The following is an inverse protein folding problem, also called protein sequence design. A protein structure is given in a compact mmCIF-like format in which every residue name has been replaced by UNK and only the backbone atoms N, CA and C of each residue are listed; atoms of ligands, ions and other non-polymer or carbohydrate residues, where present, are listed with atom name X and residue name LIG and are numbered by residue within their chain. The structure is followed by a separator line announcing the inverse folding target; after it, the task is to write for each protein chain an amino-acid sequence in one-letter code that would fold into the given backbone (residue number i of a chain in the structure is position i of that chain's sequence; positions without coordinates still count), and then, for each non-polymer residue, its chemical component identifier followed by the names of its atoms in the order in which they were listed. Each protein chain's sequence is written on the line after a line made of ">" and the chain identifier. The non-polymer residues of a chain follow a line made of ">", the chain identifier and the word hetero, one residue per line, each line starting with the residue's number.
data_IF_664557297413
#
_entry.id   IF_664557297413
#
_cell.length_a   1.000
_cell.length_b   1.000
_cell.length_c   1.000
_cell.angle_alpha   90.00
_cell.angle_beta   90.00
_cell.angle_gamma   90.00
#
_symmetry.space_group_name_H-M   'P 1'
#
loop_
_entity.id
_entity.type
_entity.pdbx_description
1 polymer ?
#
# COMPACT_ATOMS: atom_id res chain seq x y z
N UNK A 1 -34.68 41.98 -44.81
CA UNK A 1 -34.11 41.14 -43.68
C UNK A 1 -33.85 40.04 -43.44
N UNK A 2 -33.99 39.22 -43.96
CA UNK A 2 -34.46 37.42 -43.23
C UNK A 2 -33.55 37.19 -41.98
N UNK A 3 -35.25 36.85 -41.34
CA UNK A 3 -34.32 36.50 -40.06
C UNK A 3 -33.37 34.98 -40.20
N UNK A 4 -32.09 35.06 -40.26
CA UNK A 4 -31.50 33.99 -39.85
C UNK A 4 -32.09 33.17 -38.99
N UNK A 5 -32.69 31.70 -39.04
CA UNK A 5 -33.14 30.65 -37.91
C UNK A 5 -31.47 30.06 -36.84
N UNK A 6 -31.62 31.35 -35.97
CA UNK A 6 -30.79 31.24 -34.58
C UNK A 6 -30.71 29.65 -33.76
N UNK A 7 -31.76 28.85 -34.30
CA UNK A 7 -32.01 27.68 -34.17
C UNK A 7 -30.89 27.07 -34.12
N UNK A 8 -29.73 26.68 -33.67
CA UNK A 8 -29.02 24.91 -33.27
C UNK A 8 -27.55 25.57 -32.85
N UNK A 9 -27.15 26.56 -32.43
CA UNK A 9 -25.97 26.26 -31.39
C UNK A 9 -26.59 26.48 -29.86
N UNK A 10 -27.17 25.88 -29.31
CA UNK A 10 -27.19 25.92 -28.11
C UNK A 10 -26.85 24.38 -26.90
N UNK A 11 -25.75 24.53 -26.31
CA UNK A 11 -25.17 23.10 -25.40
C UNK A 11 -26.19 22.63 -24.77
N UNK A 12 -27.72 23.16 -24.70
CA UNK A 12 -28.20 22.88 -23.65
C UNK A 12 -28.75 21.23 -24.02
N UNK A 13 -29.07 20.17 -23.14
CA UNK A 13 -29.97 19.05 -23.18
C UNK A 13 -31.08 19.41 -24.23
N UNK A 14 -31.61 18.60 -25.00
CA UNK A 14 -32.43 18.50 -26.33
C UNK A 14 -32.29 19.55 -27.23
N UNK A 15 -31.52 20.47 -27.42
CA UNK A 15 -31.19 21.27 -28.12
C UNK A 15 -30.61 20.64 -29.77
N UNK A 16 -30.82 19.41 -30.30
CA UNK A 16 -30.29 18.92 -30.92
C UNK A 16 -30.93 17.05 -30.78
N UNK A 17 -31.45 16.50 -31.85
CA UNK A 17 -31.98 15.12 -31.78
C UNK A 17 -31.17 14.76 -32.74
N UNK A 18 -30.44 13.68 -32.27
CA UNK A 18 -29.23 12.58 -33.18
C UNK A 18 -29.43 10.95 -32.68
N UNK A 19 -28.67 10.69 -33.03
CA UNK A 19 -29.14 8.93 -32.95
C UNK A 19 -28.93 8.61 -31.59
N UNK A 20 -29.77 8.06 -30.99
CA UNK A 20 -29.53 7.59 -29.56
C UNK A 20 -29.86 9.04 -28.48
N UNK A 21 -30.41 10.28 -29.16
CA UNK A 21 -30.86 11.06 -27.79
C UNK A 21 -32.15 10.46 -27.34
N UNK A 22 -32.73 9.80 -27.55
CA UNK A 22 -34.01 9.43 -26.62
C UNK A 22 -33.21 7.90 -25.80
N UNK A 23 -32.14 7.55 -25.48
CA UNK A 23 -31.21 6.80 -24.73
C UNK A 23 -31.06 7.10 -23.12
N UNK A 24 -31.57 6.29 -22.65
CA UNK A 24 -31.60 6.29 -21.59
C UNK A 24 -30.65 5.53 -20.41
N UNK A 25 -29.28 5.17 -21.90
CA UNK A 25 -27.96 4.55 -21.27
C UNK A 25 -26.75 5.47 -21.63
N UNK A 26 -25.63 5.97 -21.21
CA UNK A 26 -24.50 6.01 -22.25
C UNK A 26 -24.69 5.04 -23.12
N UNK A 27 -24.15 5.79 -24.49
CA UNK A 27 -23.53 5.15 -25.66
C UNK A 27 -22.73 5.68 -26.35
N UNK A 28 -21.74 6.72 -25.58
CA UNK A 28 -20.36 6.97 -26.18
C UNK A 28 -19.22 6.69 -25.59
N UNK A 29 -19.51 5.16 -24.57
CA UNK A 29 -17.99 4.09 -24.80
C UNK A 29 -18.78 2.90 -24.83
N UNK A 30 -17.97 2.01 -25.26
CA UNK A 30 -17.93 0.70 -25.77
C UNK A 30 -17.68 -0.45 -24.03
N UNK A 31 -19.09 -0.89 -23.58
CA UNK A 31 -18.79 -1.35 -22.20
C UNK A 31 -17.77 -2.33 -21.61
N UNK A 32 -16.84 -2.74 -20.52
CA UNK A 32 -16.04 -3.97 -20.77
C UNK A 32 -16.98 -5.03 -20.70
N UNK A 33 -17.96 -5.61 -20.44
CA UNK A 33 -18.96 -6.59 -20.13
C UNK A 33 -20.22 -6.54 -21.43
N UNK A 34 -21.04 -7.57 -20.91
CA UNK A 34 -22.15 -6.92 -21.92
C UNK A 34 -23.08 -6.15 -21.65
N UNK A 35 -23.45 -5.46 -20.93
CA UNK A 35 -23.68 -3.92 -20.29
C UNK A 35 -22.78 -3.29 -19.83
N UNK A 36 -22.80 -1.87 -19.76
CA UNK A 36 -22.55 -0.82 -19.06
C UNK A 36 -22.62 -1.04 -17.38
N UNK A 37 -21.37 -0.89 -16.08
CA UNK A 37 -21.78 -0.71 -14.77
C UNK A 37 -21.67 -0.11 -14.53
N UNK A 38 -22.90 0.79 -13.69
CA UNK A 38 -22.77 1.97 -13.23
C UNK A 38 -21.58 2.38 -12.57
N UNK A 39 -20.37 1.76 -12.45
CA UNK A 39 -18.83 2.50 -11.92
C UNK A 39 -18.82 2.81 -13.69
N UNK A 40 -18.93 2.15 -14.16
CA UNK A 40 -18.47 2.65 -16.09
C UNK A 40 -18.98 3.75 -16.42
N UNK A 41 -20.47 3.95 -16.24
CA UNK A 41 -21.31 4.74 -16.23
C UNK A 41 -20.95 5.80 -15.19
N UNK A 42 -20.08 6.32 -14.65
CA UNK A 42 -19.91 7.54 -13.82
C UNK A 42 -18.28 7.27 -13.40
N UNK A 43 -17.68 6.71 -14.24
CA UNK A 43 -16.24 6.92 -14.17
C UNK A 43 -15.51 6.96 -15.76
N UNK A 44 -15.95 6.31 -16.65
CA UNK A 44 -15.36 6.49 -17.85
C UNK A 44 -15.72 7.65 -18.86
N UNK A 45 -14.77 8.67 -19.03
CA UNK A 45 -14.60 9.61 -19.54
C UNK A 45 -15.35 11.02 -18.72
N UNK A 46 -15.22 10.94 -18.00
CA UNK A 46 -15.42 12.03 -17.14
C UNK A 46 -14.57 12.90 -17.06
N UNK A 47 -12.93 12.82 -17.55
CA UNK A 47 -12.06 13.53 -17.93
C UNK A 47 -12.44 13.72 -19.06
N UNK A 48 -12.26 14.98 -19.55
CA UNK A 48 -12.66 15.48 -20.68
C UNK A 48 -11.28 14.93 -21.71
N UNK A 49 -10.26 13.83 -21.86
CA UNK A 49 -10.05 13.56 -22.90
C UNK A 49 -9.88 14.16 -24.19
N UNK A 50 -8.63 15.07 -24.62
CA UNK A 50 -8.45 15.79 -25.70
C UNK A 50 -8.58 15.32 -27.10
N UNK A 51 -8.08 13.58 -27.13
CA UNK A 51 -7.72 12.94 -27.81
C UNK A 51 -9.33 12.28 -27.91
N UNK A 52 -10.31 12.29 -27.26
CA UNK A 52 -11.95 11.85 -27.84
C UNK A 52 -12.93 12.81 -27.98
N UNK A 53 -12.56 14.23 -27.22
CA UNK A 53 -13.69 14.54 -27.38
C UNK A 53 -13.50 16.41 -27.62
N UNK A 54 -11.92 16.74 -27.27
CA UNK A 54 -11.97 18.42 -27.61
C UNK A 54 -11.33 18.63 -29.04
N UNK A 55 -11.78 19.79 -29.71
CA UNK A 55 -11.44 19.88 -30.94
C UNK A 55 -9.47 20.39 -30.75
N UNK A 56 -9.38 21.08 -29.39
CA UNK A 56 -8.03 21.23 -29.28
C UNK A 56 -7.41 21.01 -28.18
N UNK A 57 -6.05 20.80 -27.66
CA UNK A 57 -5.79 20.55 -26.62
C UNK A 57 -6.30 20.77 -25.28
N UNK A 58 -5.48 20.45 -24.19
CA UNK A 58 -5.64 21.11 -22.87
C UNK A 58 -5.82 22.62 -23.00
N UNK A 59 -7.09 23.01 -22.32
CA UNK A 59 -6.78 24.51 -22.22
C UNK A 59 -6.50 25.19 -21.43
N UNK A 60 -6.07 24.64 -20.44
CA UNK A 60 -4.97 25.15 -19.43
C UNK A 60 -3.80 24.39 -19.65
N UNK A 61 -2.63 24.65 -19.39
CA UNK A 61 -1.62 24.42 -19.03
C UNK A 61 -0.47 24.47 -17.76
N UNK A 62 0.37 23.98 -17.54
CA UNK A 62 1.43 24.70 -16.73
C UNK A 62 2.51 25.72 -17.04
N UNK A 63 3.04 26.14 -16.75
CA UNK A 63 4.03 27.92 -17.05
C UNK A 63 5.05 27.11 -18.68
N UNK A 64 5.40 26.29 -17.95
CA UNK A 64 6.82 25.59 -18.46
C UNK A 64 5.86 24.84 -20.02
N UNK A 65 4.49 24.70 -20.17
CA UNK A 65 3.87 24.31 -21.25
C UNK A 65 3.69 22.76 -21.02
N UNK A 66 3.41 21.95 -19.49
CA UNK A 66 3.14 21.27 -19.52
C UNK A 66 2.09 20.64 -19.30
N UNK A 67 0.84 20.06 -19.84
CA UNK A 67 -0.83 19.83 -19.91
C UNK A 67 -1.27 19.13 -19.11
N UNK A 68 -2.50 19.21 -18.54
CA UNK A 68 -3.27 19.34 -17.54
C UNK A 68 -3.30 17.76 -17.03
N UNK A 69 -2.74 17.02 -17.82
CA UNK A 69 -3.03 15.37 -18.11
C UNK A 69 -1.53 15.18 -19.22
N UNK A 70 -0.91 13.73 -19.30
CA UNK A 70 0.21 13.45 -19.43
C UNK A 70 0.28 12.28 -19.84
N UNK A 71 0.29 11.39 -20.55
CA UNK A 71 0.45 10.00 -20.82
C UNK A 71 2.08 9.81 -20.49
N UNK A 72 3.09 11.05 -20.75
CA UNK A 72 4.86 10.86 -20.11
C UNK A 72 4.93 11.28 -18.98
N UNK A 73 3.90 11.43 -17.92
CA UNK A 73 3.99 11.61 -16.18
C UNK A 73 4.17 10.16 -16.01
N UNK A 74 4.03 8.84 -17.03
CA UNK A 74 4.77 7.72 -16.56
C UNK A 74 5.53 7.39 -17.92
N UNK A 75 6.67 6.01 -17.45
CA UNK A 75 7.45 5.46 -18.08
C UNK A 75 6.40 4.37 -19.10
N UNK A 76 6.26 3.90 -18.36
CA UNK A 76 4.69 2.68 -19.13
C UNK A 76 4.12 3.05 -20.04
N UNK A 77 3.65 2.80 -21.25
CA UNK A 77 3.10 3.28 -22.25
C UNK A 77 1.81 2.21 -22.52
N UNK A 78 0.58 3.13 -22.84
CA UNK A 78 -0.08 2.17 -23.16
C UNK A 78 -1.30 2.94 -24.55
N UNK A 79 -1.24 1.92 -25.74
CA UNK A 79 -1.95 2.11 -26.94
C UNK A 79 -3.54 2.83 -26.47
N UNK A 80 -4.79 2.02 -25.72
CA UNK A 80 -5.52 2.33 -24.50
C UNK A 80 -6.19 2.63 -23.48
N UNK A 81 -5.58 3.65 -22.59
CA UNK A 81 -5.44 4.18 -21.37
C UNK A 81 -6.84 3.91 -20.75
N UNK A 82 -7.99 4.13 -21.63
CA UNK A 82 -9.52 4.28 -21.28
C UNK A 82 -9.86 2.12 -20.86
N UNK A 83 -9.01 1.55 -21.34
CA UNK A 83 -9.29 0.32 -21.69
C UNK A 83 -8.86 -0.61 -20.15
N UNK A 84 -8.74 0.31 -19.18
CA UNK A 84 -8.98 -0.53 -18.17
C UNK A 84 -9.92 0.06 -17.12
N UNK A 85 -10.54 -1.26 -16.37
CA UNK A 85 -11.65 -0.63 -15.81
C UNK A 85 -11.19 -1.94 -14.08
N UNK A 86 -11.93 -0.82 -13.10
CA UNK A 86 -11.04 -1.52 -12.11
C UNK A 86 -12.24 -3.01 -11.40
N UNK A 87 -11.30 -3.88 -11.04
CA UNK A 87 -12.18 -5.13 -10.78
C UNK A 87 -13.01 -4.99 -9.80
N UNK A 88 -13.04 -4.07 -8.92
CA UNK A 88 -13.89 -3.81 -7.58
C UNK A 88 -15.15 -2.51 -7.78
N UNK A 89 -14.89 -2.13 -8.78
CA UNK A 89 -16.17 -1.31 -9.00
C UNK A 89 -15.98 -0.13 -8.30
N UNK A 90 -15.26 0.39 -7.81
CA UNK A 90 -15.60 0.94 -6.38
C UNK A 90 -16.04 2.82 -7.32
N UNK A 91 -16.68 3.35 -7.15
CA UNK A 91 -16.72 4.97 -7.14
C UNK A 91 -17.29 5.33 -6.01
N UNK A 92 -17.46 6.71 -5.74
CA UNK A 92 -17.79 7.22 -4.54
C UNK A 92 -18.76 7.00 -3.59
N UNK A 93 -19.55 6.60 -4.22
CA UNK A 93 -20.95 6.23 -3.09
C UNK A 93 -20.54 5.00 -2.49
N UNK A 94 -19.75 4.03 -3.48
CA UNK A 94 -19.67 2.36 -3.06
C UNK A 94 -18.87 2.54 -1.77
N UNK A 95 -17.53 3.50 -2.08
CA UNK A 95 -16.31 3.79 -1.12
C UNK A 95 -16.82 3.99 -0.04
N UNK A 96 -17.57 4.96 0.24
CA UNK A 96 -18.33 5.77 1.45
C UNK A 96 -19.10 4.65 2.16
N UNK A 97 -20.06 3.88 1.22
CA UNK A 97 -21.05 2.80 2.04
C UNK A 97 -19.96 1.60 2.80
N UNK A 98 -18.89 1.41 2.14
CA UNK A 98 -17.98 0.10 2.44
C UNK A 98 -17.21 0.64 3.37
N UNK A 99 -16.83 1.73 3.80
CA UNK A 99 -15.52 2.33 4.79
C UNK A 99 -16.37 2.82 6.22
N UNK A 100 -17.63 3.44 5.57
CA UNK A 100 -18.56 3.77 6.93
C UNK A 100 -18.95 2.58 7.43
N UNK A 101 -19.47 0.84 6.91
CA UNK A 101 -19.74 -0.09 7.60
C UNK A 101 -18.33 -0.40 8.14
N UNK A 102 -17.23 -0.22 7.55
CA UNK A 102 -15.59 -0.63 8.07
C UNK A 102 -15.36 -0.30 9.80
N UNK A 103 -15.80 1.56 9.40
CA UNK A 103 -15.14 2.07 10.38
C UNK A 103 -16.13 2.09 12.04
N UNK A 104 -17.92 1.46 11.73
CA UNK A 104 -18.92 1.12 12.57
C UNK A 104 -18.41 -0.47 13.53
N UNK A 105 -17.68 -1.21 11.99
CA UNK A 105 -17.50 -2.60 13.18
C UNK A 105 -16.46 -2.92 13.95
N UNK A 106 -15.23 -1.88 13.32
CA UNK A 106 -14.20 -1.51 14.33
C UNK A 106 -14.48 -1.05 15.26
N UNK A 107 -15.15 0.10 15.15
CA UNK A 107 -15.47 0.60 16.97
C UNK A 107 -16.23 -0.09 17.71
N UNK A 108 -16.81 -1.08 17.19
CA UNK A 108 -17.70 -1.93 17.84
C UNK A 108 -17.17 -3.24 18.78
N UNK A 109 -16.08 -3.53 17.91
CA UNK A 109 -14.69 -4.43 18.91
C UNK A 109 -13.82 -3.80 19.53
N UNK A 110 -13.45 -2.52 19.00
CA UNK A 110 -12.45 -1.98 20.53
C UNK A 110 -13.93 -1.89 21.50
N UNK A 111 -14.52 -1.16 21.40
CA UNK A 111 -16.09 -0.66 22.80
C UNK A 111 -15.86 -2.18 23.26
N UNK A 112 -16.07 -3.49 22.36
CA UNK A 112 -16.84 -4.78 23.01
C UNK A 112 -15.33 -4.99 24.32
N UNK A 113 -14.39 -4.53 23.40
CA UNK A 113 -13.27 -5.33 24.33
C UNK A 113 -12.98 -4.96 25.66
N UNK A 114 -12.75 -3.56 25.00
CA UNK A 114 -12.23 -2.51 26.79
C UNK A 114 -13.68 -2.52 27.51
N UNK A 115 -15.22 -2.84 27.26
CA UNK A 115 -15.99 -3.44 28.41
C UNK A 115 -16.02 -4.60 28.85
N UNK A 116 -15.21 -5.36 28.22
CA UNK A 116 -14.69 -6.86 28.69
C UNK A 116 -13.46 -7.22 29.53
N UNK A 117 -12.51 -5.49 30.02
CA UNK A 117 -11.78 -5.39 30.30
C UNK A 117 -10.39 -6.74 29.63
N UNK A 118 -10.81 -6.45 28.45
CA UNK A 118 -9.90 -7.23 27.86
C UNK A 118 -8.29 -6.57 27.54
N UNK A 119 -7.67 -4.82 27.44
CA UNK A 119 -6.88 -4.23 27.59
C UNK A 119 -5.62 -4.46 28.98
N UNK A 120 -6.08 -5.17 30.03
CA UNK A 120 -5.88 -4.91 30.79
C UNK A 120 -5.36 -6.48 31.48
N UNK A 121 -5.86 -7.79 30.54
CA UNK A 121 -5.32 -8.87 30.42
C UNK A 121 -4.06 -9.13 29.61
N UNK A 122 -3.98 -7.77 28.35
CA UNK A 122 -3.03 -8.65 27.76
C UNK A 122 -1.89 -8.60 28.24
N UNK A 123 -1.31 -9.68 27.57
CA UNK A 123 0.19 -10.09 27.91
C UNK A 123 1.01 -8.65 28.16
N UNK A 124 1.75 -8.54 29.00
CA UNK A 124 2.71 -7.43 29.11
C UNK A 124 3.90 -7.06 28.08
N UNK A 125 4.18 -8.13 27.62
CA UNK A 125 5.14 -7.70 26.12
C UNK A 125 4.60 -7.84 25.19
N UNK A 126 3.36 -8.45 25.21
CA UNK A 126 2.40 -8.16 23.90
C UNK A 126 1.78 -6.19 24.17
N UNK A 127 1.73 -5.88 25.04
CA UNK A 127 1.22 -4.12 25.57
C UNK A 127 2.66 -3.31 24.87
N UNK A 128 3.84 -3.87 25.14
CA UNK A 128 4.86 -3.13 24.26
C UNK A 128 5.10 -3.27 23.09
N UNK A 129 4.76 -4.38 22.67
CA UNK A 129 4.89 -4.82 21.22
C UNK A 129 3.56 -3.96 20.39
N UNK A 130 1.90 -3.58 21.09
CA UNK A 130 1.33 -3.04 20.14
C UNK A 130 2.07 -1.29 20.45
N UNK A 131 2.33 -1.06 21.75
CA UNK A 131 2.60 0.75 21.56
C UNK A 131 3.80 0.73 20.93
N UNK A 132 4.66 -0.05 20.77
CA UNK A 132 6.34 -0.06 20.20
C UNK A 132 6.22 0.05 18.45
N UNK A 133 5.47 -1.05 18.20
CA UNK A 133 5.59 -1.68 16.92
C UNK A 133 4.45 -1.66 15.96
N UNK A 134 3.39 -2.05 16.65
CA UNK A 134 1.91 -1.42 15.58
C UNK A 134 1.91 0.26 15.65
N UNK A 135 2.25 0.78 16.95
CA UNK A 135 2.56 1.71 16.46
C UNK A 135 3.37 2.48 15.65
N UNK A 136 4.65 1.84 15.73
CA UNK A 136 5.54 1.96 14.27
C UNK A 136 4.76 2.09 13.09
N UNK A 137 4.20 1.11 12.82
CA UNK A 137 3.19 0.61 11.74
C UNK A 137 2.72 1.08 10.90
N UNK A 138 2.17 2.02 11.79
CA UNK A 138 0.79 3.07 11.53
C UNK A 138 1.53 4.15 10.66
N UNK A 139 2.93 4.38 10.91
CA UNK A 139 3.67 5.78 9.95
C UNK A 139 4.48 4.79 8.82
N UNK A 140 4.32 3.53 8.23
CA UNK A 140 4.29 2.84 7.35
C UNK A 140 3.34 2.90 6.64
N UNK A 141 2.14 2.94 6.82
CA UNK A 141 0.56 2.73 6.13
C UNK A 141 0.32 4.26 5.72
N UNK A 142 0.47 5.30 6.93
CA UNK A 142 0.72 6.73 6.84
C UNK A 142 1.34 7.15 5.30
N UNK A 143 2.62 6.79 5.10
CA UNK A 143 4.15 6.91 4.01
C UNK A 143 3.12 6.59 2.47
N UNK A 144 3.09 5.16 2.90
CA UNK A 144 2.61 4.55 1.68
C UNK A 144 1.18 5.21 1.42
N UNK A 145 0.28 5.92 1.79
CA UNK A 145 -1.00 6.28 2.01
C UNK A 145 -0.96 7.32 0.85
N UNK A 146 0.23 8.64 1.55
CA UNK A 146 0.25 9.91 1.35
C UNK A 146 1.19 9.74 -0.52
N UNK A 147 2.04 8.61 -0.60
CA UNK A 147 2.74 8.49 -1.82
C UNK A 147 1.50 8.69 -2.85
N UNK A 148 0.22 7.55 -2.64
CA UNK A 148 -0.64 6.91 -3.43
C UNK A 148 -1.64 8.31 -3.28
N UNK A 149 -1.78 9.30 -2.44
CA UNK A 149 -2.52 10.35 -2.55
C UNK A 149 -2.11 11.83 -3.28
N UNK A 150 -0.79 11.30 -3.82
CA UNK A 150 0.47 12.38 -4.57
C UNK A 150 0.09 11.40 -6.46
N UNK A 151 0.25 10.05 -6.27
CA UNK A 151 -0.47 9.43 -7.75
C UNK A 151 -1.24 9.42 -8.17
N UNK A 152 -2.14 9.71 -7.57
CA UNK A 152 -3.88 9.60 -8.19
C UNK A 152 -3.93 10.80 -9.06
N UNK A 153 -3.41 11.77 -8.53
CA UNK A 153 -3.22 13.11 -9.84
C UNK A 153 -3.01 12.99 -10.72
N UNK A 154 -1.98 12.10 -11.01
CA UNK A 154 -0.98 12.06 -12.56
C UNK A 154 -1.52 10.87 -13.06
N UNK A 155 -3.01 10.20 -12.65
CA UNK A 155 -3.61 9.05 -13.44
C UNK A 155 -4.40 9.88 -14.36
N UNK A 156 -3.60 9.22 -15.57
CA UNK A 156 -3.93 9.54 -16.89
C UNK A 156 -5.23 9.38 -17.22
N UNK A 157 -6.48 8.98 -17.06
CA UNK A 157 -7.95 8.55 -17.08
C UNK A 157 -8.34 8.19 -15.29
N UNK A 158 -9.53 8.51 -15.27
CA UNK A 158 -10.29 9.03 -14.03
C UNK A 158 -10.42 7.33 -13.47
N UNK A 159 -10.03 6.31 -14.65
CA UNK A 159 -10.86 5.08 -13.72
C UNK A 159 -9.42 4.65 -13.66
N UNK A 160 -8.32 4.83 -13.45
CA UNK A 160 -6.56 5.03 -12.93
C UNK A 160 -6.54 5.96 -11.92
N UNK A 161 -6.96 7.19 -12.06
CA UNK A 161 -7.27 7.90 -11.09
C UNK A 161 -7.90 7.35 -9.67
N UNK A 162 -8.70 7.01 -9.97
CA UNK A 162 -9.90 6.60 -8.97
C UNK A 162 -9.56 4.85 -7.89
N UNK A 163 -8.79 4.45 -9.07
CA UNK A 163 -8.19 3.34 -8.44
C UNK A 163 -7.00 3.57 -7.31
N UNK A 164 -6.25 4.68 -7.12
CA UNK A 164 -5.32 4.56 -6.85
C UNK A 164 -5.97 5.64 -5.80
N UNK A 165 -6.92 6.53 -5.57
CA UNK A 165 -7.50 7.27 -4.71
C UNK A 165 -7.85 6.46 -3.76
N UNK A 166 -8.76 5.36 -3.92
CA UNK A 166 -9.27 4.71 -3.53
C UNK A 166 -8.57 3.80 -2.62
N UNK A 167 -7.31 3.49 -2.95
CA UNK A 167 -6.21 3.07 -2.27
C UNK A 167 -5.50 3.32 -1.13
N UNK A 168 -5.24 4.79 -1.82
CA UNK A 168 -4.60 5.86 -0.81
C UNK A 168 -5.52 6.00 0.59
N UNK A 169 -6.78 6.09 -0.01
CA UNK A 169 -8.00 6.69 1.32
C UNK A 169 -7.91 5.49 2.68
N UNK A 170 -7.83 4.11 1.56
CA UNK A 170 -7.67 2.85 2.58
C UNK A 170 -6.40 2.61 3.86
N UNK A 171 -5.08 2.96 3.17
CA UNK A 171 -4.07 3.35 3.69
C UNK A 171 -4.21 4.09 4.60
N UNK A 172 -4.25 5.45 4.32
CA UNK A 172 -4.56 6.61 5.38
C UNK A 172 -6.06 6.09 6.49
N UNK A 173 -6.85 5.92 6.02
CA UNK A 173 -8.00 5.11 7.10
C UNK A 173 -7.10 4.14 8.01
N UNK A 174 -6.45 3.41 7.28
CA UNK A 174 -6.26 1.84 8.53
C UNK A 174 -4.85 2.74 9.48
N UNK A 175 -4.13 3.52 8.75
CA UNK A 175 -3.58 4.63 9.56
C UNK A 175 -4.24 4.99 10.71
N UNK A 176 -5.23 5.63 10.68
CA UNK A 176 -5.87 6.30 11.48
C UNK A 176 -6.73 5.78 12.54
N UNK A 177 -6.89 4.16 11.72
CA UNK A 177 -7.81 3.69 12.90
C UNK A 177 -6.70 3.12 13.76
N UNK A 178 -5.80 2.36 13.46
CA UNK A 178 -4.22 2.13 14.44
C UNK A 178 -4.21 3.55 15.58
N UNK A 179 -4.03 4.43 15.19
CA UNK A 179 -3.69 5.49 15.93
C UNK A 179 -5.04 5.54 17.11
N UNK A 180 -6.35 5.28 16.74
CA UNK A 180 -7.49 5.45 17.68
C UNK A 180 -7.68 4.03 18.27
N UNK A 181 -7.52 2.88 17.74
CA UNK A 181 -7.47 1.42 18.38
C UNK A 181 -6.39 1.67 19.28
N UNK A 182 -5.15 2.51 18.98
CA UNK A 182 -3.32 2.16 20.29
C UNK A 182 -4.66 3.02 21.13
N UNK A 183 -4.88 4.71 21.18
CA UNK A 183 -5.34 5.55 22.07
C UNK A 183 -6.39 4.99 22.86
N UNK A 184 -7.37 4.24 22.55
CA UNK A 184 -8.60 3.60 23.53
C UNK A 184 -7.85 2.34 24.18
N UNK A 185 -6.96 1.53 23.76
CA UNK A 185 -6.48 0.24 24.41
C UNK A 185 -5.70 1.25 25.26
N UNK A 186 -5.32 1.63 25.16
CA UNK A 186 -3.82 2.51 25.93
C UNK A 186 -4.73 3.40 26.82
N UNK A 187 -5.93 3.75 26.89
CA UNK A 187 -6.21 4.33 28.11
C UNK A 187 -6.71 3.82 29.48
N UNK A 188 -6.41 2.55 28.88
CA UNK A 188 -6.98 1.21 29.83
C UNK A 188 -6.39 0.88 30.64
N UNK A 189 -5.20 0.74 30.40
CA UNK A 189 -3.88 0.31 30.26
C UNK A 189 -2.47 1.27 31.21
N UNK A 190 -2.71 1.31 32.24
CA UNK A 190 -1.55 2.03 32.89
C UNK A 190 -0.03 2.12 32.44
N UNK A 191 0.12 3.21 32.00
CA UNK A 191 1.92 3.60 31.36
C UNK A 191 1.66 3.88 30.01
N UNK A 192 1.02 3.46 28.85
CA UNK A 192 1.00 3.53 28.15
C UNK A 192 1.46 4.64 27.52
N UNK A 193 2.59 4.72 26.24
CA UNK A 193 3.33 6.15 25.69
C UNK A 193 2.72 6.01 24.14
N UNK A 194 1.44 6.55 23.72
CA UNK A 194 0.93 6.58 22.61
C UNK A 194 1.96 7.37 21.54
N UNK A 195 3.41 7.91 22.43
CA UNK A 195 4.36 8.38 21.26
C UNK A 195 5.66 7.81 21.09
N UNK A 196 5.60 6.59 21.59
CA UNK A 196 6.64 5.61 21.55
C UNK A 196 6.42 4.42 20.19
N UNK A 197 5.48 4.68 19.42
CA UNK A 197 5.56 3.93 18.07
C UNK A 197 6.27 4.97 17.52
N UNK A 198 5.68 6.65 17.44
CA UNK A 198 6.92 7.43 16.36
C UNK A 198 8.41 7.29 16.62
N UNK A 199 8.66 7.06 17.94
CA UNK A 199 10.36 7.13 18.20
C UNK A 199 10.72 5.84 17.47
N UNK A 200 10.10 4.53 17.64
CA UNK A 200 10.40 3.47 17.47
C UNK A 200 10.18 3.50 15.65
N UNK A 201 9.68 4.31 15.23
CA UNK A 201 9.58 4.62 13.71
C UNK A 201 10.59 5.32 12.95
N UNK A 202 11.17 6.35 13.65
CA UNK A 202 11.96 7.26 13.48
C UNK A 202 13.56 6.98 13.68
N UNK A 203 13.63 6.06 14.96
CA UNK A 203 15.08 5.92 15.55
C UNK A 203 15.07 4.59 15.64
N UNK A 204 14.79 3.35 15.44
CA UNK A 204 14.49 2.27 16.06
C UNK A 204 15.60 1.49 14.59
N UNK A 205 16.63 0.71 14.84
CA UNK A 205 16.80 -0.03 13.63
C UNK A 205 16.15 -1.41 12.98
N UNK A 206 15.43 -1.77 13.67
CA UNK A 206 14.77 -2.68 13.44
C UNK A 206 13.35 -2.08 12.22
N UNK A 207 13.26 -0.54 12.29
CA UNK A 207 12.23 -0.09 11.25
C UNK A 207 13.04 0.47 10.39
N UNK A 208 14.26 1.01 10.86
CA UNK A 208 15.11 2.05 9.61
C UNK A 208 15.02 1.16 8.00
N UNK A 209 14.98 -0.06 7.97
CA UNK A 209 15.00 -0.28 6.28
C UNK A 209 13.64 0.00 5.77
N UNK A 210 12.59 -0.62 6.41
CA UNK A 210 11.26 -0.38 6.42
C UNK A 210 10.57 1.01 6.33
N UNK A 211 11.48 2.11 6.55
CA UNK A 211 11.34 3.24 6.35
C UNK A 211 11.62 4.18 5.38
N UNK A 212 13.04 3.03 4.75
CA UNK A 212 13.64 3.49 3.82
C UNK A 212 13.12 3.30 2.14
N UNK A 213 12.34 1.54 2.54
CA UNK A 213 11.67 1.50 1.32
C UNK A 213 10.45 2.28 1.04
N UNK A 214 9.89 2.86 2.21
CA UNK A 214 8.33 3.62 1.97
C UNK A 214 9.00 4.88 1.51
N UNK A 215 10.19 5.66 1.80
CA UNK A 215 10.35 7.05 1.57
C UNK A 215 11.03 6.64 0.01
N UNK A 216 11.56 5.49 -0.28
CA UNK A 216 11.69 5.85 -1.80
C UNK A 216 11.02 5.20 -2.47
N UNK A 217 9.48 4.77 -2.37
CA UNK A 217 8.33 4.78 -2.46
C UNK A 217 7.52 6.33 -2.78
N UNK A 218 7.92 6.88 -1.88
CA UNK A 218 7.31 8.61 -2.11
C UNK A 218 8.03 9.29 -2.85
N UNK A 219 9.59 9.29 -2.76
CA UNK A 219 10.73 9.75 -3.70
C UNK A 219 10.19 9.69 -5.42
N UNK A 220 9.67 8.16 -5.93
CA UNK A 220 9.78 8.10 -6.79
C UNK A 220 8.65 8.94 -7.77
N UNK A 221 8.65 9.35 -8.59
CA UNK A 221 8.83 10.66 -9.50
C UNK A 221 7.31 9.58 -10.59
N UNK A 222 7.18 8.91 -10.76
CA UNK A 222 6.64 8.05 -11.80
C UNK A 222 5.21 7.22 -10.88
N UNK A 223 3.81 7.74 -11.09
CA UNK A 223 2.84 7.55 -10.21
C UNK A 223 2.41 6.30 -10.00
N UNK A 224 3.01 5.44 -11.29
CA UNK A 224 2.92 3.60 -11.68
C UNK A 224 3.44 3.30 -10.91
N UNK A 225 5.21 3.85 -11.13
CA UNK A 225 6.20 3.37 -10.21
C UNK A 225 5.77 3.38 -9.00
N UNK A 226 5.15 3.99 -8.37
CA UNK A 226 4.52 4.43 -6.98
C UNK A 226 3.19 3.26 -6.57
N UNK A 227 2.14 3.12 -7.61
CA UNK A 227 1.21 2.04 -7.22
C UNK A 227 2.03 0.46 -7.18
N UNK A 228 2.69 0.07 -8.22
CA UNK A 228 3.43 -0.75 -8.26
C UNK A 228 4.22 -1.18 -6.91
N UNK A 229 4.90 -0.72 -6.62
CA UNK A 229 5.67 -0.75 -5.80
C UNK A 229 4.88 -0.73 -4.50
N UNK A 230 3.81 -0.26 -3.97
CA UNK A 230 3.15 -0.39 -3.15
C UNK A 230 2.45 -1.75 -3.44
N UNK A 231 1.66 -1.88 -4.00
CA UNK A 231 0.98 -2.66 -4.20
C UNK A 231 0.92 -4.11 -4.63
N UNK A 232 1.82 -4.32 -5.66
CA UNK A 232 2.85 -5.46 -5.72
C UNK A 232 4.23 -6.27 -5.06
N UNK A 233 4.32 -5.19 -4.48
CA UNK A 233 6.32 -5.60 -3.48
C UNK A 233 5.87 -5.22 -2.36
N UNK A 234 5.67 -3.80 -2.06
CA UNK A 234 6.22 -3.94 -0.50
C UNK A 234 4.81 -4.30 0.43
N UNK A 235 3.31 -3.83 0.24
CA UNK A 235 2.15 -4.68 0.20
C UNK A 235 2.39 -6.57 0.78
N UNK A 236 2.66 -7.12 -0.33
CA UNK A 236 2.57 -8.80 0.14
C UNK A 236 3.82 -9.24 1.00
N UNK A 237 4.92 -8.35 0.35
CA UNK A 237 6.27 -8.64 1.07
C UNK A 237 6.34 -8.27 2.65
N UNK A 238 6.29 -7.15 2.87
CA UNK A 238 6.25 -6.31 4.22
C UNK A 238 4.72 -6.53 4.94
N UNK A 239 4.06 -5.43 4.38
CA UNK A 239 2.65 -5.30 4.59
C UNK A 239 1.65 -6.32 5.43
N UNK A 240 1.37 -7.28 4.54
CA UNK A 240 0.93 -8.93 5.10
C UNK A 240 1.56 -9.48 5.44
N UNK A 241 3.18 -9.65 5.91
CA UNK A 241 4.37 -9.98 6.67
C UNK A 241 3.80 -10.00 7.89
N UNK A 242 3.67 -8.35 8.18
CA UNK A 242 3.55 -7.79 9.55
C UNK A 242 2.11 -7.74 9.79
N UNK A 243 0.79 -7.78 9.14
CA UNK A 243 -0.15 -7.74 9.58
C UNK A 243 -0.79 -9.45 10.18
N UNK A 244 -0.88 -10.19 8.90
CA UNK A 244 -1.29 -11.10 8.81
C UNK A 244 -0.61 -12.34 9.14
N UNK A 245 0.75 -12.26 8.69
CA UNK A 245 2.07 -13.34 9.29
C UNK A 245 2.42 -12.74 10.48
N UNK A 246 2.06 -12.22 11.08
CA UNK A 246 2.66 -12.36 12.61
C UNK A 246 1.21 -11.76 13.30
N UNK A 247 1.40 -10.30 13.36
CA UNK A 247 -0.13 -9.91 14.60
C UNK A 247 -0.85 -10.38 14.79
N UNK A 248 -1.84 -10.65 13.56
CA UNK A 248 -3.29 -11.50 13.39
C UNK A 248 -3.17 -13.47 13.71
N UNK A 249 -1.64 -13.62 13.65
CA UNK A 249 -1.13 -15.12 14.26
C UNK A 249 -0.47 -15.10 15.61
N UNK A 250 -0.45 -14.28 16.25
CA UNK A 250 0.22 -13.98 17.61
C UNK A 250 -0.79 -13.42 18.70
N UNK A 251 -1.86 -12.46 18.57
CA UNK A 251 -1.95 -11.37 19.28
C UNK A 251 -3.27 -12.56 20.17
N UNK A 252 -3.97 -13.70 19.83
CA UNK A 252 -4.95 -14.33 20.93
C UNK A 252 -4.06 -15.06 21.59
N UNK A 253 -2.79 -15.44 21.41
CA UNK A 253 -2.27 -16.10 22.57
C UNK A 253 -1.52 -15.32 23.45
N UNK A 254 -1.84 -14.05 23.28
CA UNK A 254 -1.36 -12.85 24.49
C UNK A 254 -3.04 -12.34 25.12
N UNK A 255 -3.85 -12.98 24.77
CA UNK A 255 -5.43 -12.91 25.74
C UNK A 255 -6.10 -11.69 24.48
N UNK A 256 -5.36 -10.89 23.00
CA UNK A 256 -6.10 -10.30 22.62
C UNK A 256 -6.57 -10.47 21.49
N UNK A 257 -8.14 -10.36 21.51
CA UNK A 257 -9.02 -10.55 20.45
C UNK A 257 -9.38 -9.28 19.39
N UNK A 258 -8.99 -8.44 19.66
CA UNK A 258 -9.35 -6.95 19.40
C UNK A 258 -8.32 -6.59 17.90
N UNK A 259 -6.89 -6.86 18.64
CA UNK A 259 -5.84 -6.05 17.40
C UNK A 259 -6.24 -6.88 15.65
N UNK A 260 -6.51 -8.03 16.11
CA UNK A 260 -6.60 -9.09 14.49
C UNK A 260 -7.68 -8.36 13.72
N UNK A 261 -9.00 -8.43 14.63
CA UNK A 261 -10.12 -7.65 14.15
C UNK A 261 -9.73 -6.40 13.58
N UNK A 262 -9.30 -5.39 14.09
CA UNK A 262 -8.78 -3.92 13.31
C UNK A 262 -8.13 -4.71 12.31
N UNK A 263 -7.04 -4.77 12.78
CA UNK A 263 -5.97 -5.36 11.52
C UNK A 263 -6.97 -6.45 10.21
N UNK A 264 -7.51 -7.01 10.33
CA UNK A 264 -8.28 -7.61 9.30
C UNK A 264 -8.96 -6.97 7.90
N UNK A 265 -9.46 -5.46 8.72
CA UNK A 265 -9.69 -4.34 7.84
C UNK A 265 -8.90 -4.05 6.76
N UNK A 266 -8.11 -3.63 6.95
CA UNK A 266 -7.14 -4.24 5.99
C UNK A 266 -6.20 -4.19 5.43
N UNK A 267 -6.31 -5.81 5.76
CA UNK A 267 -6.18 -7.49 4.66
C UNK A 267 -7.25 -7.50 3.39
N UNK A 268 -8.41 -6.90 3.84
CA UNK A 268 -9.64 -6.87 3.01
C UNK A 268 -9.77 -6.05 1.61
N UNK A 269 -9.08 -4.52 2.56
CA UNK A 269 -8.81 -3.51 1.56
C UNK A 269 -7.57 -3.67 0.46
N UNK A 270 -6.84 -4.75 1.04
CA UNK A 270 -5.78 -5.12 0.23
C UNK A 270 -5.76 -5.81 -0.65
N UNK A 271 -6.46 -6.87 -0.51
CA UNK A 271 -6.58 -7.67 -1.86
C UNK A 271 -7.83 -7.26 -3.18
N UNK A 272 -8.66 -5.77 -2.53
CA UNK A 272 -8.84 -5.22 -3.54
C UNK A 272 -7.85 -4.29 -4.37
N UNK A 273 -7.30 -3.52 -3.54
CA UNK A 273 -6.07 -2.52 -4.35
C UNK A 273 -5.21 -3.91 -5.03
N UNK A 274 -4.76 -5.10 -4.46
CA UNK A 274 -3.97 -5.69 -5.47
C UNK A 274 -4.76 -6.38 -6.44
N UNK A 275 -6.04 -6.67 -6.59
CA UNK A 275 -6.66 -7.05 -7.87
C UNK A 275 -6.72 -5.42 -8.80
N UNK A 276 -6.71 -4.65 -8.15
CA UNK A 276 -7.02 -3.44 -9.25
C UNK A 276 -5.31 -3.29 -9.76
N UNK A 277 -4.85 -3.31 -9.15
CA UNK A 277 -3.24 -2.88 -9.48
C UNK A 277 -2.72 -4.13 -10.55
N UNK A 278 -3.00 -5.94 -10.48
CA UNK A 278 -2.98 -6.65 -10.83
C UNK A 278 -3.75 -6.56 -12.54
N UNK A 279 -4.78 -6.51 -12.66
CA UNK A 279 -5.10 -5.64 -13.89
C UNK A 279 -4.66 -4.49 -14.67
N UNK A 280 -4.35 -3.68 -13.90
CA UNK A 280 -3.99 -2.39 -14.57
C UNK A 280 -2.42 -2.91 -15.42
N UNK A 281 -1.68 -3.73 -14.44
CA UNK A 281 -0.49 -4.36 -14.98
C UNK A 281 -0.44 -4.85 -16.10
N UNK A 282 -1.19 -6.29 -15.87
CA UNK A 282 -1.44 -7.15 -16.80
C UNK A 282 -2.23 -6.62 -18.35
N UNK A 283 -2.75 -5.30 -18.08
CA UNK A 283 -3.53 -4.99 -19.38
C UNK A 283 -2.10 -3.70 -20.37
N UNK A 284 -1.36 -2.99 -19.34
CA UNK A 284 -0.37 -2.48 -19.55
C UNK A 284 1.05 -3.98 -20.40
N UNK A 285 0.58 -4.82 -19.55
CA UNK A 285 1.76 -5.96 -20.19
C UNK A 285 1.06 -6.63 -21.55
N UNK A 286 -0.19 -6.72 -21.56
CA UNK A 286 -1.15 -7.34 -22.96
C UNK A 286 -0.83 -6.04 -24.00
N UNK A 287 -0.65 -5.05 -24.27
CA UNK A 287 -0.52 -3.50 -24.62
C UNK A 287 0.19 -4.33 -25.82
N UNK A 288 -0.51 -4.27 -27.34
CA UNK A 288 0.19 -5.23 -28.64
C UNK A 288 1.35 -4.43 -28.99
N UNK A 289 1.66 -2.89 -28.83
CA UNK A 289 2.80 -2.78 -28.83
C UNK A 289 4.35 -2.02 -28.21
N UNK A 290 3.51 -2.01 -26.66
CA UNK A 290 4.50 -1.63 -25.99
C UNK A 290 4.55 -2.69 -24.38
N UNK A 291 3.64 -3.76 -24.91
CA UNK A 291 4.03 -4.69 -23.43
C UNK A 291 4.85 -5.41 -23.26
N UNK A 292 6.01 -5.91 -24.23
CA UNK A 292 7.72 -6.32 -23.77
C UNK A 292 8.48 -5.01 -23.17
N UNK A 293 8.05 -3.89 -23.67
CA UNK A 293 9.13 -2.73 -23.22
C UNK A 293 8.45 -2.03 -21.64
N UNK A 294 7.26 -2.47 -21.20
CA UNK A 294 6.81 -2.32 -19.99
C UNK A 294 7.00 -3.12 -19.51
N UNK A 295 7.09 -4.45 -20.06
CA UNK A 295 7.72 -6.02 -18.97
C UNK A 295 9.01 -5.71 -18.57
N UNK A 296 10.17 -4.71 -19.36
CA UNK A 296 11.44 -4.38 -19.00
C UNK A 296 11.33 -3.66 -17.53
N UNK A 297 10.74 -2.57 -17.55
CA UNK A 297 10.44 -1.58 -16.87
C UNK A 297 10.10 -1.69 -15.55
N UNK A 298 8.62 -3.16 -15.54
CA UNK A 298 8.25 -3.40 -14.75
C UNK A 298 9.55 -4.11 -13.89
N UNK A 299 9.93 -5.10 -14.51
CA UNK A 299 10.83 -6.09 -14.25
C UNK A 299 12.09 -4.87 -13.54
N UNK A 300 12.62 -3.95 -13.63
CA UNK A 300 13.56 -2.67 -13.11
C UNK A 300 13.02 -2.30 -11.72
N UNK A 301 11.53 -2.02 -11.98
CA UNK A 301 11.19 -1.77 -10.81
C UNK A 301 11.27 -2.33 -9.64
N UNK A 302 10.76 -3.95 -10.37
CA UNK A 302 10.91 -5.32 -8.97
C UNK A 302 12.19 -5.00 -8.51
N UNK A 303 13.24 -5.26 -9.53
CA UNK A 303 14.57 -5.47 -8.91
C UNK A 303 14.69 -4.50 -7.66
N UNK A 304 14.27 -2.62 -8.32
CA UNK A 304 14.64 -2.00 -7.10
C UNK A 304 14.00 -2.40 -5.92
N UNK A 305 12.78 -2.23 -5.93
CA UNK A 305 11.68 -1.89 -4.90
C UNK A 305 11.24 -3.53 -4.26
N UNK A 306 11.80 -4.74 -4.81
CA UNK A 306 11.89 -6.19 -4.04
C UNK A 306 13.03 -6.11 -3.25
N UNK A 307 14.18 -5.40 -3.58
CA UNK A 307 15.42 -5.32 -2.79
C UNK A 307 15.33 -4.41 -1.54
N UNK A 308 14.40 -3.36 -1.50
CA UNK A 308 14.41 -2.84 -0.57
C UNK A 308 13.17 -3.39 0.52
N UNK A 309 12.23 -3.94 0.09
CA UNK A 309 11.39 -4.52 0.69
C UNK A 309 11.52 -6.02 1.48
N UNK A 310 12.78 -6.41 0.80
CA UNK A 310 13.65 -8.04 1.10
C UNK A 310 13.90 -7.60 2.15
N UNK A 311 15.21 -5.90 2.15
CA UNK A 311 15.79 -5.90 3.82
C UNK A 311 14.82 -5.60 4.73
N UNK A 312 13.32 -4.87 4.29
CA UNK A 312 12.23 -4.32 5.16
C UNK A 312 12.17 -5.60 5.63
N UNK A 313 11.48 -6.95 5.05
CA UNK A 313 10.46 -7.48 5.99
C UNK A 313 12.11 -8.80 6.83
N UNK A 314 13.12 -8.74 6.40
CA UNK A 314 13.95 -9.70 6.95
C UNK A 314 14.44 -8.81 8.06
N UNK A 315 14.73 -7.77 8.25
CA UNK A 315 14.63 -6.40 9.08
C UNK A 315 13.84 -6.81 10.47
N UNK A 316 12.67 -6.92 9.97
CA UNK A 316 11.49 -6.97 10.86
C UNK A 316 11.39 -8.53 12.33
N UNK A 317 12.31 -9.76 11.31
CA UNK A 317 12.17 -11.06 11.72
C UNK A 317 12.56 -10.83 13.55
N UNK A 318 13.26 -10.14 14.12
CA UNK A 318 13.60 -9.92 15.76
C UNK A 318 12.09 -9.81 16.68
N UNK A 319 11.21 -8.95 15.83
CA UNK A 319 9.67 -8.98 16.34
C UNK A 319 8.74 -10.86 16.73
N UNK A 320 8.83 -11.84 15.62
CA UNK A 320 8.50 -12.62 16.44
C UNK A 320 9.23 -13.48 17.81
N UNK A 321 10.27 -13.03 18.63
CA UNK A 321 11.03 -13.16 19.61
C UNK A 321 10.27 -12.11 20.61
N UNK A 322 9.71 -11.34 20.36
CA UNK A 322 8.80 -10.52 21.23
C UNK A 322 7.64 -11.28 22.08
N UNK A 323 7.01 -11.59 21.50
CA UNK A 323 5.87 -11.84 22.38
C UNK A 323 6.13 -13.40 23.37
N UNK A 324 5.66 -13.26 24.48
CA UNK A 324 5.84 -14.56 24.93
C UNK A 324 5.67 -15.49 25.03
N UNK A 325 3.90 -15.88 24.40
CA UNK A 325 3.78 -17.13 23.19
C UNK A 325 4.37 -17.20 22.25
N UNK A 326 4.95 -17.59 21.41
CA UNK A 326 5.37 -17.43 19.88
C UNK A 326 4.55 -18.61 19.36
N UNK A 327 3.47 -18.06 18.59
CA UNK A 327 2.52 -18.84 17.92
C UNK A 327 2.94 -19.08 16.18
N UNK A 328 3.56 -18.11 16.27
CA UNK A 328 3.78 -18.36 14.45
C UNK A 328 5.33 -17.97 14.57
N UNK A 329 5.93 -18.51 13.52
CA UNK A 329 7.12 -18.97 13.11
C UNK A 329 7.68 -17.65 11.82
N UNK A 330 8.58 -16.66 12.04
CA UNK A 330 9.12 -15.87 11.04
C UNK A 330 9.40 -16.61 9.27
N UNK A 331 10.19 -17.92 9.47
CA UNK A 331 10.64 -18.64 8.39
C UNK A 331 9.33 -18.95 7.42
N UNK A 332 8.31 -19.37 8.32
CA UNK A 332 7.28 -19.54 7.34
C UNK A 332 6.49 -18.47 6.93
N UNK A 333 6.39 -17.35 7.85
CA UNK A 333 5.40 -16.30 7.27
C UNK A 333 6.37 -15.72 6.02
N UNK A 334 7.32 -16.00 6.20
CA UNK A 334 8.38 -15.11 5.13
C UNK A 334 8.50 -15.70 3.71
N UNK A 335 8.60 -16.99 3.71
CA UNK A 335 8.46 -18.08 2.62
C UNK A 335 6.78 -17.82 2.34
N UNK A 336 6.07 -17.84 3.11
CA UNK A 336 5.05 -17.48 2.27
C UNK A 336 4.44 -16.26 2.00
N UNK A 337 4.66 -15.06 2.39
CA UNK A 337 5.04 -13.59 1.71
C UNK A 337 6.15 -14.21 0.31
N UNK A 338 7.31 -14.18 0.25
CA UNK A 338 7.99 -14.81 -0.96
C UNK A 338 7.24 -15.43 -2.00
N UNK A 339 6.27 -16.27 -1.95
CA UNK A 339 5.40 -17.25 -2.73
C UNK A 339 4.29 -16.24 -3.26
N UNK A 340 3.68 -15.37 -2.29
CA UNK A 340 2.57 -14.51 -2.66
C UNK A 340 3.53 -13.49 -3.85
N UNK A 341 4.25 -12.84 -3.47
CA UNK A 341 5.00 -12.39 -4.12
C UNK A 341 5.37 -12.65 -5.86
N UNK A 342 6.12 -14.01 -5.39
CA UNK A 342 6.05 -14.94 -7.18
C UNK A 342 4.97 -15.33 -7.69
N UNK A 343 3.80 -15.18 -6.86
CA UNK A 343 2.68 -15.88 -7.66
C UNK A 343 1.70 -14.66 -8.31
N UNK A 344 1.85 -12.90 -7.68
CA UNK A 344 1.36 -12.28 -8.24
C UNK A 344 2.37 -11.18 -9.50
N UNK A 345 3.43 -11.86 -9.37
CA UNK A 345 4.44 -11.29 -10.46
C UNK A 345 4.08 -12.64 -11.52
N UNK A 346 3.57 -13.81 -11.80
CA UNK A 346 3.39 -14.37 -12.52
C UNK A 346 1.99 -14.66 -13.15
N UNK A 347 0.84 -13.54 -12.27
CA UNK A 347 -0.40 -13.00 -12.99
C UNK A 347 -0.36 -12.06 -13.48
N UNK A 348 0.43 -11.21 -13.30
CA UNK A 348 0.81 -9.86 -13.99
C UNK A 348 1.61 -10.44 -15.36
N UNK A 349 2.49 -11.14 -15.15
CA UNK A 349 3.79 -11.42 -16.61
C UNK A 349 5.45 -10.98 -16.01
N UNK A 350 5.51 -10.64 -14.81
CA UNK A 350 7.00 -10.42 -14.42
C UNK A 350 7.40 -11.65 -13.97
N UNK A 351 8.82 -11.89 -13.65
CA UNK A 351 9.67 -12.65 -13.09
C UNK A 351 9.84 -11.80 -11.56
N UNK A 352 9.18 -12.42 -10.36
CA UNK A 352 9.15 -11.70 -9.40
C UNK A 352 9.90 -12.54 -8.43
N UNK A 353 10.72 -13.57 -8.51
CA UNK A 353 11.64 -14.56 -7.66
C UNK A 353 11.92 -14.00 -6.78
N UNK A 354 12.00 -13.95 -5.40
CA UNK A 354 12.80 -13.39 -4.71
C UNK A 354 14.45 -14.60 -3.93
N UNK A 355 15.20 -14.17 -3.21
CA UNK A 355 15.99 -15.17 -2.72
C UNK A 355 15.77 -15.44 -1.40
N UNK A 356 15.78 -17.12 -1.17
CA UNK A 356 15.40 -17.83 -0.26
C UNK A 356 16.24 -17.68 0.95
N UNK A 357 15.20 -17.62 2.56
CA UNK A 357 16.51 -17.68 3.60
C UNK A 357 17.31 -18.62 3.38
N UNK A 358 18.48 -17.88 3.53
CA UNK A 358 19.50 -19.04 3.95
C UNK A 358 19.74 -20.17 5.02
N UNK A 359 20.09 -21.60 4.57
CA UNK A 359 19.89 -22.06 5.69
C UNK A 359 20.37 -21.98 7.25
N UNK A 360 19.65 -22.62 7.86
CA UNK A 360 20.15 -22.03 9.36
C UNK A 360 21.82 -22.44 9.53
N UNK A 361 22.17 -23.61 8.67
CA UNK A 361 24.10 -24.40 8.87
C UNK A 361 24.56 -23.01 8.61
N UNK A 362 24.41 -22.39 7.66
CA UNK A 362 25.05 -21.41 7.23
C UNK A 362 25.38 -20.34 8.05
N UNK A 363 24.42 -19.55 8.85
CA UNK A 363 24.76 -18.78 9.71
C UNK A 363 25.21 -18.60 10.93
N UNK A 364 25.63 -20.03 11.26
CA UNK A 364 26.57 -20.46 12.80
C UNK A 364 28.22 -20.45 12.17
N UNK A 365 28.24 -20.64 10.94
CA UNK A 365 29.53 -20.67 10.18
C UNK A 365 30.23 -19.07 10.33
N UNK A 366 29.06 -18.37 10.35
CA UNK A 366 29.84 -17.19 9.63
C UNK A 366 29.98 -16.29 11.21
N UNK A 367 29.83 -17.02 12.44
CA UNK A 367 30.58 -15.93 13.82
C UNK A 367 31.60 -16.81 14.07
N UNK A 368 32.74 -15.96 14.32
CA UNK A 368 34.28 -16.05 14.21
C UNK A 368 33.86 -16.10 15.45
N UNK A 369 34.36 -17.30 16.27
CA UNK A 369 34.92 -18.09 17.37
C UNK A 369 36.01 -16.86 18.20
N UNK A 370 35.05 -16.66 19.23
CA UNK A 370 35.64 -15.56 19.96
C UNK A 370 36.72 -16.01 20.84
N UNK A 371 37.94 -16.01 20.21
CA UNK A 371 39.11 -16.34 21.18
C UNK A 371 39.32 -15.97 22.51
N UNK A 372 39.50 -16.70 23.37
CA UNK A 372 39.61 -16.49 24.85
C UNK A 372 40.59 -15.77 24.77
N UNK A 373 40.35 -14.14 25.35
CA UNK A 373 40.65 -12.83 25.91
C UNK A 373 41.57 -13.56 27.09
N UNK A 374 43.35 -13.69 26.89
CA UNK A 374 44.19 -13.58 28.12
C UNK A 374 44.15 -12.41 29.03
N UNK A 375 44.66 -13.33 30.15
CA UNK A 375 44.27 -11.92 31.32
C UNK A 375 45.11 -11.04 31.67
N UNK A 376 45.00 -10.07 32.06
CA UNK A 376 46.62 -8.76 31.93
C UNK A 376 47.34 -9.02 32.98
N UNK A 377 49.07 -9.91 32.86
CA UNK A 377 49.87 -9.58 33.91
C UNK A 377 49.57 -8.65 34.43
N UNK A 378 49.76 -9.19 35.81
CA UNK A 378 50.21 -8.58 37.11
C UNK A 378 51.55 -7.26 36.92
N UNK A 379 51.50 -6.14 36.62
CA UNK A 379 52.97 -5.61 36.60
C UNK A 379 53.29 -5.31 38.24
N UNK A 380 54.44 -5.99 39.07
CA UNK A 380 55.00 -5.24 40.34
C UNK A 380 55.41 -4.34 39.89
N UNK A 381 54.97 -2.93 40.69
CA UNK A 381 55.54 -1.90 41.24
C UNK A 381 56.59 -1.94 42.53
N UNK A 382 58.14 -2.05 41.75
CA UNK A 382 59.09 -1.76 42.17
C UNK A 382 59.74 -0.34 42.68
N UNK A 383 59.41 0.61 44.13
CA UNK A 383 59.99 1.12 43.90
C UNK A 383 61.64 1.75 44.16
N UNK A 384 61.93 2.94 43.65
CA UNK A 384 63.41 3.50 43.97
C UNK A 384 62.99 5.38 44.14
N UNK A 385 63.40 6.16 44.89
CA UNK A 385 63.58 7.52 45.77
C UNK A 385 64.69 8.21 45.18
N UNK A 386 64.44 9.56 45.65
CA UNK A 386 65.25 10.30 45.69
C UNK A 386 65.14 11.39 44.16
N UNK A 387 65.49 12.36 43.75
CA UNK A 387 65.60 13.67 44.56
C UNK A 387 64.58 14.54 44.66
#
# INVERSE_FOLDING_TARGET
>A
MTMQDTASASAAAGAKTFPGSDSRRYNYFEPKGRKATHYEDVTVDVQPDPERYLLQNWIISFGDGTPTYSKDWTALKCADWHGFRAPDQEWERTHYQRQSTIVGMIQNVVENARRAGAPQRFDKAWVTLLQNHVGAFKHAEYGLGTALMRAQRYGYTQMVNNAILTNASYKLRFAQDLTLYLAEVGSDIGGFDLDAGKAHWLDDPIWQPCREAVEHIRAATDFLEQYFAVNLVFEPLVGELFRSGFVMQVAAAQNDFSTPSVISAAEADYERNLANGVELFALLLRDPVHGEANRDMLQSWFAHHGGLAMKAALQLQPLWSLPRVKAASFAEAFERARNRVAAIGREVGIDADLPALPPVEAVQAATPNAAPVAAPAAAAVAGAAAE
#
